data_IF_432612990348
#
_entry.id   IF_432612990348
#
_cell.length_a   1.000
_cell.length_b   1.000
_cell.length_c   1.000
_cell.angle_alpha   90.00
_cell.angle_beta   90.00
_cell.angle_gamma   90.00
#
_symmetry.space_group_name_H-M   'P 1'
#
loop_
_entity.id
_entity.type
_entity.pdbx_description
1 polymer ?
#
# COMPACT_ATOMS: atom_id res chain seq x y z
N UNK A 1 -11.49 -4.28 14.58
CA UNK A 1 -10.73 -5.49 13.27
C UNK A 1 -11.76 -6.26 13.13
N UNK A 2 -12.35 -6.43 11.92
CA UNK A 2 -13.26 -7.38 11.53
C UNK A 2 -12.11 -8.43 10.44
N UNK A 3 -12.01 -9.87 10.57
CA UNK A 3 -11.64 -10.54 9.67
C UNK A 3 -12.20 -10.86 8.23
N UNK A 4 -12.19 -10.64 7.47
CA UNK A 4 -12.57 -10.95 6.17
C UNK A 4 -12.55 -12.52 5.11
N UNK A 5 -12.98 -13.09 5.49
CA UNK A 5 -12.59 -14.47 4.03
C UNK A 5 -12.64 -13.85 2.64
N UNK A 6 -12.13 -14.70 2.15
CA UNK A 6 -11.53 -14.49 0.21
C UNK A 6 -13.00 -14.51 0.04
N UNK A 7 -13.99 -15.23 0.25
CA UNK A 7 -15.83 -15.04 -0.48
C UNK A 7 -15.86 -13.47 -0.29
N UNK A 8 -15.77 -12.86 1.04
CA UNK A 8 -16.68 -12.18 0.94
C UNK A 8 -15.98 -10.94 0.76
N UNK A 9 -14.50 -11.03 0.73
CA UNK A 9 -13.64 -9.70 -0.03
C UNK A 9 -14.28 -9.59 -1.42
N UNK A 10 -13.39 -10.85 -2.04
CA UNK A 10 -14.35 -11.36 -3.73
C UNK A 10 -15.60 -10.54 -3.41
N UNK A 11 -16.83 -10.99 -2.92
CA UNK A 11 -17.56 -10.25 -3.29
C UNK A 11 -17.84 -8.54 -3.14
N UNK A 12 -17.13 -8.32 -1.85
CA UNK A 12 -17.37 -6.89 -2.10
C UNK A 12 -16.22 -6.42 -3.54
N UNK A 13 -15.09 -7.12 -4.26
CA UNK A 13 -14.48 -6.75 -5.39
C UNK A 13 -15.99 -6.27 -6.13
N UNK A 14 -16.83 -7.43 -6.66
CA UNK A 14 -17.25 -8.00 -7.46
C UNK A 14 -18.18 -6.60 -7.30
N UNK A 15 -18.90 -6.01 -6.23
CA UNK A 15 -20.01 -5.11 -5.57
C UNK A 15 -19.31 -3.72 -6.37
N UNK A 16 -18.10 -3.77 -5.83
CA UNK A 16 -17.51 -2.85 -6.24
C UNK A 16 -16.99 -2.56 -7.85
N UNK A 17 -17.19 -3.58 -8.57
CA UNK A 17 -16.90 -3.44 -10.25
C UNK A 17 -18.31 -3.02 -10.40
N UNK A 18 -19.63 -3.15 -10.28
CA UNK A 18 -21.04 -2.89 -10.49
C UNK A 18 -20.73 -1.30 -9.96
N UNK A 19 -20.31 -1.03 -8.95
CA UNK A 19 -20.29 0.33 -8.56
C UNK A 19 -19.73 1.35 -9.95
N UNK A 20 -18.25 0.81 -10.21
CA UNK A 20 -17.98 1.47 -11.11
C UNK A 20 -18.43 1.41 -12.43
N UNK A 21 -19.58 0.78 -12.82
CA UNK A 21 -20.17 0.39 -13.67
C UNK A 21 -21.35 1.49 -13.81
N UNK A 22 -21.78 1.95 -12.70
CA UNK A 22 -22.86 3.23 -12.04
C UNK A 22 -24.02 2.02 -12.60
N UNK A 23 -23.89 0.61 -12.28
CA UNK A 23 -24.61 -0.36 -11.80
C UNK A 23 -25.45 0.21 -10.10
N UNK A 24 -26.87 0.40 -9.98
CA UNK A 24 -27.77 0.64 -9.29
C UNK A 24 -27.45 -0.31 -7.99
N UNK A 25 -27.16 -1.94 -7.68
CA UNK A 25 -27.11 -2.84 -7.21
C UNK A 25 -25.14 -2.34 -6.41
N UNK A 26 -24.17 -1.74 -6.92
CA UNK A 26 -23.11 -1.24 -6.70
C UNK A 26 -22.54 -0.84 -5.50
N UNK A 27 -21.80 -1.11 -4.85
CA UNK A 27 -21.64 -0.17 -3.46
C UNK A 27 -19.53 -0.55 -3.69
N UNK A 28 -19.71 1.14 -3.41
CA UNK A 28 -17.93 1.55 -3.28
C UNK A 28 -17.17 0.81 -2.59
N UNK A 29 -15.75 0.21 -2.40
CA UNK A 29 -15.51 -1.12 -1.70
C UNK A 29 -14.81 -0.22 -0.49
N UNK A 30 -15.37 -0.79 0.67
CA UNK A 30 -14.96 -0.06 1.90
C UNK A 30 -14.52 -1.27 3.01
N UNK A 31 -13.13 -1.54 3.00
CA UNK A 31 -12.42 -1.92 3.64
C UNK A 31 -11.63 -1.73 4.90
N UNK A 32 -11.94 -0.35 5.42
CA UNK A 32 -11.32 0.54 6.42
C UNK A 32 -11.74 -0.94 7.84
N UNK A 33 -10.79 -0.97 8.57
CA UNK A 33 -10.69 -1.68 9.40
C UNK A 33 -10.92 -2.83 9.82
N UNK A 34 -10.60 -3.72 8.47
CA UNK A 34 -10.63 -4.94 7.79
C UNK A 34 -9.17 -5.78 8.15
N UNK A 35 -9.38 -6.85 8.82
CA UNK A 35 -8.24 -8.07 8.97
C UNK A 35 -8.13 -8.48 7.43
N UNK A 36 -7.26 -8.46 6.43
CA UNK A 36 -7.23 -8.99 5.51
C UNK A 36 -5.74 -9.89 4.94
N UNK A 37 -5.33 -10.22 6.46
CA UNK A 37 -3.89 -10.95 6.29
C UNK A 37 -3.95 -12.18 5.06
N UNK A 38 -2.65 -11.81 3.50
CA UNK A 38 -2.53 -12.89 3.61
C UNK A 38 -3.57 -13.30 2.26
N UNK A 39 -4.44 -11.99 2.47
CA UNK A 39 -5.55 -12.16 1.09
C UNK A 39 -4.97 -12.16 -0.38
N UNK A 40 -5.87 -12.54 -1.41
CA UNK A 40 -5.64 -12.75 -2.67
C UNK A 40 -6.20 -11.74 -2.93
N UNK A 41 -5.72 -10.56 -3.54
CA UNK A 41 -6.56 -9.12 -4.18
C UNK A 41 -5.46 -9.19 -5.37
N UNK A 42 -4.93 -10.19 -5.91
CA UNK A 42 -4.44 -10.04 -7.40
C UNK A 42 -5.19 -9.50 -9.08
N UNK A 43 -5.23 -8.85 -9.59
CA UNK A 43 -5.67 -8.28 -10.49
C UNK A 43 -7.14 -7.52 -10.12
N UNK A 44 -7.10 -7.31 -8.63
CA UNK A 44 -8.33 -6.81 -8.42
C UNK A 44 -8.64 -4.64 -8.91
N UNK A 45 -9.97 -4.23 -9.04
CA UNK A 45 -10.11 -3.09 -9.26
C UNK A 45 -10.50 -2.62 -8.14
N UNK A 46 -9.65 -1.66 -7.26
CA UNK A 46 -10.22 -1.05 -6.31
C UNK A 46 -9.51 0.18 -6.10
N UNK A 47 -9.76 0.95 -7.09
CA UNK A 47 -9.98 2.26 -7.24
C UNK A 47 -10.56 3.42 -6.14
N UNK A 48 -10.56 3.96 -5.67
CA UNK A 48 -10.98 5.01 -5.07
C UNK A 48 -11.63 4.26 -4.01
N UNK A 49 -10.68 2.93 -3.78
CA UNK A 49 -11.26 1.77 -2.51
C UNK A 49 -10.85 2.98 -1.01
N UNK A 50 -12.00 2.77 0.16
CA UNK A 50 -11.29 2.81 1.84
C UNK A 50 -10.52 1.62 2.03
N UNK A 51 -9.33 1.69 2.43
CA UNK A 51 -8.69 0.72 3.00
C UNK A 51 -7.85 1.39 4.14
N UNK A 52 -8.68 2.79 4.92
CA UNK A 52 -7.95 2.83 6.28
C UNK A 52 -7.59 2.20 7.26
N UNK A 53 -6.42 2.15 8.01
CA UNK A 53 -6.38 1.21 9.00
C UNK A 53 -6.19 -0.70 8.82
N UNK A 54 -6.80 -1.06 7.91
CA UNK A 54 -6.85 -2.57 7.26
C UNK A 54 -5.40 -3.27 7.28
N UNK A 55 -5.63 -3.87 7.75
CA UNK A 55 -4.70 -4.74 8.24
C UNK A 55 -4.43 -6.21 7.21
N UNK A 56 -3.54 -5.39 5.99
CA UNK A 56 -3.23 -6.37 4.79
C UNK A 56 -1.96 -7.28 4.80
N UNK A 57 -1.18 -7.62 5.81
CA UNK A 57 0.40 -8.15 6.23
C UNK A 57 0.05 -9.23 5.58
N UNK A 58 0.84 -9.52 4.32
CA UNK A 58 1.41 -10.86 3.30
C UNK A 58 0.03 -10.83 2.47
N UNK A 59 -0.54 -9.79 2.32
CA UNK A 59 -1.38 -9.81 1.19
C UNK A 59 -1.01 -9.28 -0.51
N UNK A 60 -1.39 -10.33 -1.03
CA UNK A 60 -0.82 -10.18 -2.32
C UNK A 60 -1.96 -9.24 -3.48
N UNK A 61 -1.20 -8.26 -3.97
CA UNK A 61 -1.66 -6.79 -4.95
C UNK A 61 -1.10 -6.72 -5.89
N UNK A 62 -0.38 -8.32 -6.35
CA UNK A 62 -0.23 -8.11 -7.64
C UNK A 62 -0.79 -7.51 -8.58
N UNK A 63 -0.47 -6.81 -9.48
CA UNK A 63 -0.94 -6.28 -10.64
C UNK A 63 -3.09 -5.63 -10.25
N UNK A 64 -2.90 -5.48 -9.31
CA UNK A 64 -3.92 -4.37 -8.74
C UNK A 64 -4.12 -3.45 -9.11
N UNK A 65 -5.35 -2.68 -9.42
CA UNK A 65 -5.78 -1.36 -9.44
C UNK A 65 -6.05 -0.72 -8.21
N UNK A 66 -5.31 0.47 -7.92
CA UNK A 66 -5.28 1.45 -6.64
C UNK A 66 -5.82 2.80 -6.89
N UNK A 67 -5.79 3.33 -7.94
CA UNK A 67 -5.71 4.19 -8.35
C UNK A 67 -6.68 5.08 -7.23
N UNK A 68 -6.12 6.55 -6.82
CA UNK A 68 -6.89 6.73 -5.71
C UNK A 68 -7.66 6.49 -3.96
N UNK A 69 -7.32 4.96 -4.11
CA UNK A 69 -7.83 4.59 -3.17
C UNK A 69 -6.92 4.65 -1.39
N UNK A 70 -8.01 4.87 -0.64
CA UNK A 70 -7.22 5.63 1.05
C UNK A 70 -6.27 4.74 1.38
N UNK A 71 -4.95 4.21 1.76
CA UNK A 71 -4.84 3.40 3.23
C UNK A 71 -4.08 3.99 3.99
N UNK A 72 -4.45 4.98 4.22
CA UNK A 72 -4.10 6.01 5.70
C UNK A 72 -4.02 4.85 6.76
N UNK A 73 -3.02 4.78 7.88
CA UNK A 73 -3.11 3.54 9.22
C UNK A 73 -3.30 2.12 8.27
N UNK A 74 -3.18 1.64 7.42
CA UNK A 74 -3.15 0.53 6.82
C UNK A 74 -1.93 -0.06 6.98
N UNK A 75 -1.64 -1.73 7.03
CA UNK A 75 0.00 -1.82 7.51
C UNK A 75 -0.16 -2.84 6.29
N UNK A 76 0.66 -2.81 5.46
CA UNK A 76 1.49 -3.40 4.50
C UNK A 76 2.67 -4.70 4.69
N UNK A 77 2.56 -4.99 5.80
CA UNK A 77 3.83 -5.41 5.68
C UNK A 77 4.12 -6.53 5.22
N UNK A 78 5.24 -7.17 4.64
CA UNK A 78 5.16 -8.05 3.93
C UNK A 78 4.19 -8.70 2.47
N UNK A 79 3.30 -7.39 2.55
CA UNK A 79 2.62 -7.51 1.57
C UNK A 79 3.25 -6.91 0.01
N UNK A 80 2.50 -7.41 -1.39
CA UNK A 80 2.93 -7.11 -2.40
C UNK A 80 2.30 -5.79 -3.01
N UNK A 81 2.85 -4.85 -2.78
CA UNK A 81 2.47 -3.04 -3.14
C UNK A 81 2.85 -3.25 -4.47
N UNK A 82 2.11 -2.94 -5.47
CA UNK A 82 2.12 -2.85 -6.91
C UNK A 82 2.69 -1.62 -7.15
N UNK A 83 3.61 -1.76 -8.01
CA UNK A 83 4.62 -0.80 -8.66
C UNK A 83 4.47 0.06 -10.22
N UNK A 84 3.72 -0.16 -10.53
CA UNK A 84 2.59 -0.05 -12.04
C UNK A 84 1.96 1.11 -11.58
N UNK A 85 1.12 2.27 -12.41
CA UNK A 85 0.51 2.28 -12.75
C UNK A 85 -0.40 2.91 -11.87
N UNK A 86 -1.13 1.43 -11.81
CA UNK A 86 -2.17 1.37 -10.55
C UNK A 86 -2.17 1.73 -9.25
N UNK A 87 -1.05 1.95 -8.90
CA UNK A 87 -1.12 2.42 -7.45
C UNK A 87 -0.73 4.06 -7.71
N UNK A 88 -0.98 4.81 -8.15
CA UNK A 88 -0.73 6.14 -8.54
C UNK A 88 -1.70 6.56 -7.92
N UNK A 89 -1.18 7.73 -7.11
CA UNK A 89 -2.65 8.56 -5.85
C UNK A 89 -3.08 7.84 -5.27
N UNK A 90 -2.33 6.51 -5.00
CA UNK A 90 -2.34 6.07 -3.26
C UNK A 90 -2.05 7.28 -2.40
N UNK A 91 -3.21 7.21 -1.77
CA UNK A 91 -3.23 8.15 -0.40
C UNK A 91 -2.68 7.48 0.67
N UNK A 92 -1.16 8.19 1.63
CA UNK A 92 -0.97 7.07 2.26
C UNK A 92 -0.67 8.01 3.51
N UNK A 93 -0.33 7.83 4.58
CA UNK A 93 -0.13 8.04 5.83
C UNK A 93 1.43 8.49 5.93
N UNK A 94 2.15 9.47 6.96
CA UNK A 94 3.61 9.21 6.91
C UNK A 94 3.90 8.36 7.44
N UNK A 95 3.62 7.12 7.86
CA UNK A 95 4.49 5.69 8.32
C UNK A 95 4.36 4.99 7.21
N UNK A 96 3.53 5.11 6.08
CA UNK A 96 3.55 4.52 4.83
C UNK A 96 4.82 5.31 3.91
N UNK A 97 4.29 6.84 3.67
CA UNK A 97 5.74 6.95 3.13
C UNK A 97 6.92 6.56 3.62
N UNK A 98 7.12 6.78 5.35
CA UNK A 98 8.52 6.23 5.79
C UNK A 98 9.32 4.85 4.91
N UNK A 99 7.95 4.13 5.26
CA UNK A 99 8.41 2.56 4.43
C UNK A 99 8.68 2.53 3.10
N UNK A 100 8.04 3.46 2.66
CA UNK A 100 8.22 3.81 0.91
C UNK A 100 9.68 4.29 0.47
N UNK A 101 9.80 5.42 1.48
CA UNK A 101 11.55 6.05 1.83
C UNK A 101 12.27 5.33 1.90
N UNK A 102 12.31 4.29 2.75
CA UNK A 102 12.91 3.75 3.38
C UNK A 102 13.52 2.93 2.13
N UNK A 103 12.31 1.88 1.26
CA UNK A 103 12.74 0.85 0.08
C UNK A 103 13.74 2.04 -0.77
N UNK A 104 13.12 3.28 -1.08
CA UNK A 104 13.89 4.15 -2.24
C UNK A 104 15.69 4.05 -1.69
N UNK A 105 16.06 4.46 -0.30
CA UNK A 105 17.01 5.00 -0.18
C UNK A 105 17.64 3.88 0.06
N UNK A 106 17.12 2.57 0.35
CA UNK A 106 18.13 1.26 0.10
C UNK A 106 18.47 0.67 -1.13
N UNK A 107 18.14 1.18 -2.26
CA UNK A 107 18.65 0.79 -3.44
C UNK A 107 19.87 1.37 -3.60
N UNK A 108 20.85 0.45 -4.67
CA UNK A 108 22.22 0.75 -4.87
C UNK A 108 22.17 1.63 -6.24
N UNK A 109 22.28 2.84 -6.33
CA UNK A 109 22.49 3.77 -7.48
C UNK A 109 23.55 4.24 -6.98
N UNK A 110 24.65 4.59 -8.32
CA UNK A 110 25.63 5.41 -8.02
C UNK A 110 25.31 6.85 -8.93
N UNK A 111 23.88 7.22 -9.44
CA UNK A 111 23.77 7.99 -10.11
C UNK A 111 24.01 9.56 -8.60
N UNK A 112 24.56 10.49 -8.67
CA UNK A 112 24.58 11.79 -7.94
C UNK A 112 23.37 12.60 -7.02
N UNK A 113 22.56 12.51 -8.72
CA UNK A 113 20.90 12.87 -8.50
C UNK A 113 20.34 11.94 -6.85
N UNK A 114 20.10 10.75 -7.39
CA UNK A 114 19.44 9.50 -6.44
C UNK A 114 20.84 9.70 -5.22
N UNK A 115 21.40 10.09 -5.48
CA UNK A 115 22.18 10.14 -3.88
C UNK A 115 21.89 10.80 -2.87
N UNK A 116 21.64 12.32 -3.75
CA UNK A 116 21.32 13.57 -3.21
C UNK A 116 19.95 13.78 -2.61
N UNK A 117 18.69 12.76 -3.74
CA UNK A 117 17.56 12.63 -3.09
C UNK A 117 17.51 11.69 -1.75
N UNK A 118 18.19 10.73 -2.10
CA UNK A 118 18.39 9.77 -0.84
C UNK A 118 19.15 10.08 0.86
N UNK A 119 19.80 10.85 0.79
CA UNK A 119 20.70 11.61 1.81
C UNK A 119 19.40 12.39 2.03
N UNK A 120 18.70 13.26 1.55
CA UNK A 120 17.75 14.53 1.72
C UNK A 120 16.17 13.94 2.60
N UNK A 121 16.03 12.80 2.05
CA UNK A 121 14.89 12.18 2.98
C UNK A 121 15.01 10.85 3.66
N UNK A 122 16.74 11.08 4.19
CA UNK A 122 17.04 10.00 4.69
C UNK A 122 16.12 9.93 6.51
N UNK A 123 16.16 11.01 6.92
CA UNK A 123 15.21 11.56 8.14
C UNK A 123 13.69 11.17 8.07
N UNK A 124 13.43 11.06 6.63
CA UNK A 124 11.81 10.21 6.87
C UNK A 124 12.13 8.66 6.76
N UNK A 125 12.72 8.24 5.79
CA UNK A 125 13.65 7.24 5.70
C UNK A 125 13.66 5.79 7.00
N UNK A 126 14.10 6.61 7.96
CA UNK A 126 14.83 6.64 9.25
C UNK A 126 13.39 6.35 10.52
N UNK A 127 12.61 6.97 10.11
CA UNK A 127 11.11 6.69 10.80
C UNK A 127 10.62 5.49 10.40
N UNK A 128 11.04 4.42 9.57
CA UNK A 128 9.99 3.45 9.04
C UNK A 128 10.51 2.33 10.06
N UNK A 129 9.67 1.31 10.31
CA UNK A 129 9.28 0.66 11.97
C UNK A 129 10.04 -0.37 12.27
N UNK A 130 10.38 -0.86 10.78
CA UNK A 130 11.12 -1.70 11.28
C UNK A 130 12.28 -1.38 11.03
N UNK A 131 13.32 -0.26 11.27
CA UNK A 131 14.34 0.40 10.85
C UNK A 131 15.66 0.20 11.56
N UNK A 132 15.23 -0.65 12.89
CA UNK A 132 15.84 -1.15 13.86
C UNK A 132 16.39 -2.56 13.73
N UNK A 133 15.42 -3.41 12.71
CA UNK A 133 15.86 -4.87 12.37
C UNK A 133 16.43 -4.55 10.99
N UNK A 134 16.40 -3.77 10.15
CA UNK A 134 16.82 -3.67 8.50
C UNK A 134 18.10 -2.68 8.55
N UNK A 135 18.58 -2.10 9.74
CA UNK A 135 19.62 -1.28 9.88
C UNK A 135 19.34 0.25 9.78
N UNK A 136 20.04 1.11 10.46
CA UNK A 136 19.80 2.85 9.78
C UNK A 136 20.24 3.10 8.57
N UNK A 137 19.66 4.52 7.69
CA UNK A 137 20.49 4.95 6.74
C UNK A 137 21.05 5.89 7.24
N UNK A 138 22.52 5.74 7.04
CA UNK A 138 23.40 6.59 6.86
C UNK A 138 23.53 7.47 5.98
N UNK A 139 23.76 9.16 6.46
CA UNK A 139 24.02 10.51 5.29
C UNK A 139 25.14 10.16 4.38
N UNK A 140 26.28 9.63 5.73
CA UNK A 140 27.60 9.96 5.20
C UNK A 140 28.75 9.67 4.16
N UNK A 141 27.61 8.51 3.69
CA UNK A 141 28.44 7.70 2.42
C UNK A 141 27.93 7.83 1.52
#
# INVERSE_FOLDING_TARGET
MKRLTQEQLNSMIAAHAKWLAEDSDGARLDLSDCDMRGADMRWADMCLADMRGADMRWADMCLADMRGADMCGANIDYSVWPLWCGSLGVKVDKRLAAQLAYHFCRLICDDPEVKTAQRAIAGLANQFHRVNECGRINCND
#
